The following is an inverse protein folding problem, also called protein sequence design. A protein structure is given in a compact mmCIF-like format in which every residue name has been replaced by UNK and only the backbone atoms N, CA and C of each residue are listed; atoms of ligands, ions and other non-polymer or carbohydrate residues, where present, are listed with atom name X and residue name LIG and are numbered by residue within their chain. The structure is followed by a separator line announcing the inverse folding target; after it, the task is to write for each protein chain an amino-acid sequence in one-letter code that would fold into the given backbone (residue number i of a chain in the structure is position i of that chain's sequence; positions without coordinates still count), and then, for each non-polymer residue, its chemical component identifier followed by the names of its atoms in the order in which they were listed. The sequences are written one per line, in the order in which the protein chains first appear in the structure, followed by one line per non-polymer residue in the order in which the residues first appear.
data_IF_595932909501
#
_entry.id   IF_595932909501
#
_cell.length_a   1.000
_cell.length_b   1.000
_cell.length_c   1.000
_cell.angle_alpha   90.00
_cell.angle_beta   90.00
_cell.angle_gamma   90.00
#
_symmetry.space_group_name_H-M   'P 1'
#
loop_
_entity.id
_entity.type
_entity.pdbx_description
1 polymer ?
#
# COMPACT_ATOMS: atom_id res chain seq x y z
N UNK A 1 9.56 -22.18 9.58
CA UNK A 1 10.83 -21.79 9.54
C UNK A 1 10.58 -20.13 10.25
N UNK A 2 11.53 -19.65 12.05
CA UNK A 2 11.15 -18.89 12.09
C UNK A 2 11.98 -17.40 11.52
N UNK A 3 11.21 -16.11 11.05
CA UNK A 3 10.92 -15.11 10.34
C UNK A 3 12.44 -14.42 11.42
N UNK A 4 12.98 -13.83 10.69
CA UNK A 4 13.72 -12.43 11.85
C UNK A 4 12.97 -11.48 11.49
N UNK A 5 13.33 -10.37 12.43
CA UNK A 5 12.69 -9.06 12.23
C UNK A 5 13.15 -8.25 10.97
N UNK A 6 14.68 -8.58 10.48
CA UNK A 6 15.00 -7.77 9.35
C UNK A 6 14.34 -8.35 8.05
N UNK A 7 14.12 -9.80 8.00
CA UNK A 7 13.33 -9.94 6.85
C UNK A 7 12.44 -9.84 6.64
N UNK A 8 11.59 -9.50 8.12
CA UNK A 8 10.16 -9.41 8.06
C UNK A 8 10.12 -7.31 7.64
N UNK A 9 11.12 -6.78 7.91
CA UNK A 9 11.17 -5.20 7.63
C UNK A 9 11.36 -5.37 5.98
N UNK A 10 12.19 -6.27 5.79
CA UNK A 10 12.50 -6.33 4.35
C UNK A 10 11.34 -6.16 2.95
N UNK A 11 10.35 -7.22 3.77
CA UNK A 11 9.20 -7.78 3.27
C UNK A 11 8.03 -6.51 3.44
N UNK A 12 8.24 -5.76 4.44
CA UNK A 12 7.07 -4.79 4.96
C UNK A 12 7.77 -3.46 3.77
N UNK A 13 8.81 -3.07 3.40
CA UNK A 13 9.70 -2.08 2.40
C UNK A 13 9.07 -2.35 1.30
N UNK A 14 9.42 -3.76 0.81
CA UNK A 14 8.87 -4.06 -0.40
C UNK A 14 7.36 -4.04 -0.63
N UNK A 15 6.38 -4.32 0.25
CA UNK A 15 5.03 -4.02 0.09
C UNK A 15 4.65 -2.48 -0.03
N UNK A 16 5.41 -1.76 0.66
CA UNK A 16 4.79 -0.32 0.30
C UNK A 16 5.20 0.28 -0.71
N UNK A 17 6.32 -0.21 -1.63
CA UNK A 17 7.33 0.06 -2.73
C UNK A 17 6.08 -0.19 -3.73
N UNK A 18 5.92 -1.35 -4.03
CA UNK A 18 4.93 -2.43 -4.75
C UNK A 18 3.16 -1.36 -4.54
N UNK A 19 2.77 -0.84 -3.23
CA UNK A 19 1.77 -0.24 -3.13
C UNK A 19 1.65 1.15 -3.87
N UNK A 20 3.05 1.66 -3.38
CA UNK A 20 3.04 2.99 -4.27
C UNK A 20 3.46 2.95 -5.55
N UNK A 21 4.12 1.97 -6.48
CA UNK A 21 4.16 1.96 -7.73
C UNK A 21 2.47 1.75 -7.95
N UNK A 22 1.87 0.37 -7.78
CA UNK A 22 0.65 0.79 -8.25
C UNK A 22 -0.46 1.80 -8.19
N UNK A 23 -0.37 2.30 -7.05
CA UNK A 23 -1.70 3.43 -6.53
C UNK A 23 -1.34 4.21 -7.74
N UNK A 24 -0.04 4.75 -7.92
CA UNK A 24 0.16 5.76 -8.86
C UNK A 24 0.14 5.44 -10.19
N UNK A 25 0.11 3.91 -10.52
CA UNK A 25 -0.32 3.49 -11.97
C UNK A 25 -2.15 3.83 -12.03
N UNK A 26 -2.80 3.33 -10.80
CA UNK A 26 -4.38 3.83 -10.69
C UNK A 26 -4.58 4.73 -10.48
N UNK A 27 -4.00 6.15 -10.45
CA UNK A 27 -4.36 7.38 -10.21
C UNK A 27 -3.98 7.89 -11.86
N UNK A 28 -2.82 7.50 -12.35
CA UNK A 28 -2.95 8.11 -14.13
C UNK A 28 -3.84 7.60 -14.70
N UNK A 29 -4.59 6.33 -14.63
CA UNK A 29 -5.60 5.82 -15.35
C UNK A 29 -7.00 6.92 -15.07
N UNK A 30 -7.09 6.74 -13.38
CA UNK A 30 -8.25 7.31 -12.69
C UNK A 30 -8.03 7.90 -11.42
N UNK A 31 -8.03 9.41 -12.00
CA UNK A 31 -7.59 10.19 -11.02
C UNK A 31 -8.13 10.37 -9.50
N UNK A 32 -9.66 10.47 -10.24
CA UNK A 32 -10.75 10.99 -9.15
C UNK A 32 -10.93 9.91 -8.59
N UNK A 33 -10.82 8.52 -8.49
CA UNK A 33 -11.06 7.46 -7.82
C UNK A 33 -9.58 6.87 -6.85
N UNK A 34 -8.37 7.65 -7.35
CA UNK A 34 -7.26 7.32 -6.84
C UNK A 34 -6.26 8.61 -6.41
N UNK A 35 -7.10 9.54 -5.51
CA UNK A 35 -6.21 10.65 -5.60
C UNK A 35 -5.17 10.69 -4.53
N UNK A 36 -4.19 11.27 -4.93
CA UNK A 36 -2.43 11.25 -4.68
C UNK A 36 -2.72 12.09 -3.23
N UNK A 37 -3.74 12.31 -2.74
CA UNK A 37 -3.96 14.12 -1.14
C UNK A 37 -5.60 13.04 -1.35
N UNK A 38 -5.49 12.79 0.28
CA UNK A 38 -6.71 12.71 1.07
C UNK A 38 -7.27 13.57 1.82
N UNK A 39 -8.31 13.86 1.79
CA UNK A 39 -8.57 14.63 2.66
C UNK A 39 -8.73 14.52 4.03
N UNK A 40 -8.71 16.05 5.23
CA UNK A 40 -8.51 15.31 6.38
C UNK A 40 -9.17 14.42 7.00
N UNK A 41 -10.26 14.22 6.43
CA UNK A 41 -11.44 13.28 7.22
C UNK A 41 -11.20 11.72 6.67
N UNK A 42 -10.31 11.74 5.93
CA UNK A 42 -9.43 10.54 5.46
C UNK A 42 -8.18 9.85 5.72
N UNK A 43 -7.50 10.68 6.54
CA UNK A 43 -6.20 10.50 7.07
C UNK A 43 -5.70 8.92 6.99
N UNK A 44 -6.34 8.40 7.98
CA UNK A 44 -6.56 6.71 8.14
C UNK A 44 -6.40 5.98 6.77
N UNK A 45 -7.08 6.01 5.74
CA UNK A 45 -7.21 4.88 4.61
C UNK A 45 -6.02 4.38 3.92
N UNK A 46 -4.87 5.25 4.02
CA UNK A 46 -3.58 5.32 3.82
C UNK A 46 -2.90 3.49 4.20
N UNK A 47 -3.52 3.48 5.08
CA UNK A 47 -2.97 2.07 5.97
C UNK A 47 -4.02 1.37 5.44
N UNK A 48 -5.31 1.35 5.59
CA UNK A 48 -6.07 0.41 5.04
C UNK A 48 -5.80 0.24 3.79
N UNK A 49 -5.31 1.25 2.68
CA UNK A 49 -5.28 0.41 1.33
C UNK A 49 -3.88 -0.35 1.01
N UNK A 50 -3.08 0.33 2.23
CA UNK A 50 -1.24 -0.66 2.23
C UNK A 50 -1.80 -1.94 2.89
N UNK A 51 -2.54 -2.08 3.91
CA UNK A 51 -3.19 -3.29 4.24
C UNK A 51 -3.78 -4.17 3.56
N UNK A 52 -4.61 -3.47 2.53
CA UNK A 52 -5.66 -4.72 1.65
C UNK A 52 -4.45 -4.86 -0.05
N UNK A 53 -3.69 -3.80 -0.05
CA UNK A 53 -2.69 -4.47 -1.15
C UNK A 53 -1.74 -5.84 -0.59
N UNK A 54 -0.91 -5.51 0.43
CA UNK A 54 -0.44 -6.57 1.07
C UNK A 54 -0.81 -8.26 1.26
N UNK A 55 -2.29 -8.05 1.75
CA UNK A 55 -2.80 -9.04 2.27
C UNK A 55 -3.54 -9.82 0.54
N UNK A 56 -4.02 -8.57 -0.43
CA UNK A 56 -4.58 -9.80 -1.43
C UNK A 56 -3.71 -10.78 -2.89
N UNK A 57 -2.75 -10.48 -2.40
CA UNK A 57 -1.60 -12.17 -3.02
C UNK A 57 -1.44 -13.21 -1.55
N UNK A 58 -1.80 -13.17 -0.82
CA UNK A 58 -1.97 -13.98 0.56
C UNK A 58 -3.41 -14.93 0.59
N UNK A 59 -4.17 -14.37 0.02
CA UNK A 59 -5.37 -15.17 0.18
C UNK A 59 -5.90 -16.11 -0.59
#
# INVERSE_FOLDING_TARGET
MAQSLDEFIEEMKKDLESFASEYRKSHAENPEHFPLVLDDNNDGLWLEFLVDHATRDRS
#
